data_IF_927934802013
#
_entry.id   IF_927934802013
#
_cell.length_a   1.000
_cell.length_b   1.000
_cell.length_c   1.000
_cell.angle_alpha   90.00
_cell.angle_beta   90.00
_cell.angle_gamma   90.00
#
_symmetry.space_group_name_H-M   'P 1'
#
loop_
_entity.id
_entity.type
_entity.pdbx_description
1 polymer ?
#
# COMPACT_ATOMS: atom_id res chain seq x y z
N UNK A 1 7.09 3.33 -11.45
CA UNK A 1 5.56 3.93 -11.43
C UNK A 1 5.59 4.98 -10.18
N UNK A 2 4.85 6.23 -10.07
CA UNK A 2 5.27 7.34 -9.12
C UNK A 2 3.62 6.21 -7.71
N UNK A 3 3.54 7.05 -7.10
CA UNK A 3 2.79 6.46 -5.44
C UNK A 3 1.36 6.15 -6.00
N UNK A 4 1.01 7.82 -6.57
CA UNK A 4 -0.68 7.96 -7.04
C UNK A 4 -0.77 6.97 -8.12
N UNK A 5 0.15 6.42 -9.20
CA UNK A 5 -0.35 5.43 -9.71
C UNK A 5 -0.52 3.70 -9.08
N UNK A 6 0.09 3.73 -8.24
CA UNK A 6 0.07 2.46 -7.67
C UNK A 6 -1.49 2.41 -6.49
N UNK A 7 -1.82 3.69 -5.98
CA UNK A 7 -2.47 3.70 -5.49
C UNK A 7 -4.09 3.67 -6.24
N UNK A 8 -4.17 4.09 -7.47
CA UNK A 8 -5.26 4.05 -8.47
C UNK A 8 -4.95 2.81 -8.61
N UNK A 9 -4.54 1.96 -8.73
CA UNK A 9 -3.91 0.41 -9.49
C UNK A 9 -4.66 -0.09 -8.32
N UNK A 10 -4.07 -0.38 -6.69
CA UNK A 10 -5.04 -1.30 -5.88
C UNK A 10 -6.13 -0.57 -5.77
N UNK A 11 -6.46 0.83 -5.73
CA UNK A 11 -8.01 1.10 -5.63
C UNK A 11 -9.11 0.09 -6.53
N UNK A 12 -8.57 0.12 -7.86
CA UNK A 12 -10.03 -0.40 -9.07
C UNK A 12 -9.43 -2.19 -8.88
N UNK A 13 -8.69 -2.18 -8.21
CA UNK A 13 -8.11 -4.28 -8.29
C UNK A 13 -9.08 -4.61 -7.20
N UNK A 14 -9.12 -3.70 -5.98
CA UNK A 14 -9.54 -4.16 -4.56
C UNK A 14 -10.57 -3.53 -4.14
N UNK A 15 -11.37 -2.14 -4.85
CA UNK A 15 -12.61 -1.52 -5.07
C UNK A 15 -13.67 -1.53 -3.59
N UNK A 16 -13.89 -3.33 -3.45
CA UNK A 16 -15.27 -3.52 -2.99
C UNK A 16 -14.76 -4.16 -1.46
N UNK A 17 -13.82 -4.15 -1.00
CA UNK A 17 -12.62 -4.22 0.36
C UNK A 17 -11.79 -4.16 0.90
N UNK A 18 -11.12 -2.96 0.26
CA UNK A 18 -9.54 -2.79 0.36
C UNK A 18 -9.37 -2.07 1.50
N UNK A 19 -8.96 -2.27 2.62
CA UNK A 19 -8.40 -1.54 3.64
C UNK A 19 -7.10 -1.35 3.95
N UNK A 20 -6.56 -0.02 4.23
CA UNK A 20 -5.53 0.46 4.60
C UNK A 20 -5.31 0.38 5.82
N UNK A 21 -4.84 -0.26 7.00
CA UNK A 21 -5.02 -0.20 8.54
C UNK A 21 -3.58 0.69 8.74
N UNK A 22 -3.73 1.56 10.11
CA UNK A 22 -2.20 2.41 9.99
C UNK A 22 -2.25 1.44 11.27
N UNK A 23 -0.24 0.95 11.11
CA UNK A 23 0.25 0.41 11.80
C UNK A 23 1.05 1.03 13.30
N UNK A 24 2.03 2.13 12.53
CA UNK A 24 2.36 2.99 13.55
C UNK A 24 2.91 3.82 12.44
N UNK A 25 3.35 5.24 13.53
CA UNK A 25 4.05 6.51 12.67
C UNK A 25 5.64 6.33 13.49
N UNK A 26 6.81 6.48 12.44
CA UNK A 26 7.85 6.38 13.39
C UNK A 26 8.73 7.74 12.31
N UNK A 27 8.81 8.64 13.44
CA UNK A 27 9.41 9.98 12.77
C UNK A 27 11.16 9.61 12.62
N UNK A 28 11.93 9.93 11.62
CA UNK A 28 13.20 9.91 10.97
C UNK A 28 13.73 10.98 11.11
N UNK A 29 15.31 11.22 10.54
CA UNK A 29 15.69 12.49 10.98
C UNK A 29 15.17 13.66 10.03
N UNK A 30 15.06 13.01 8.74
CA UNK A 30 14.65 13.97 7.14
C UNK A 30 12.98 13.73 6.58
N UNK A 31 12.73 12.68 7.55
CA UNK A 31 11.37 12.75 6.61
C UNK A 31 10.47 11.73 7.96
N UNK A 32 9.17 10.96 7.11
CA UNK A 32 8.06 10.31 8.97
C UNK A 32 7.93 9.07 8.03
N UNK A 33 8.55 7.86 8.39
CA UNK A 33 7.42 6.59 7.91
C UNK A 33 6.02 5.90 8.37
N UNK A 34 5.61 6.45 7.69
CA UNK A 34 4.35 5.99 7.66
C UNK A 34 3.87 4.26 7.76
N UNK A 35 3.93 3.56 8.66
CA UNK A 35 3.85 1.94 8.43
C UNK A 35 2.36 1.80 8.40
N UNK A 36 2.04 0.85 7.46
CA UNK A 36 0.62 0.16 6.86
C UNK A 36 0.78 -0.88 6.27
N UNK A 37 -0.71 -1.44 6.86
CA UNK A 37 -0.78 -3.07 6.28
C UNK A 37 -2.33 -3.27 5.07
N UNK A 38 -2.32 -3.20 4.11
CA UNK A 38 -3.27 -3.02 2.79
C UNK A 38 -3.68 -4.65 3.02
N UNK A 39 -5.10 -4.47 2.89
CA UNK A 39 -5.79 -6.24 3.01
C UNK A 39 -6.91 -5.61 2.18
N UNK A 40 -7.11 -6.94 0.86
CA UNK A 40 -8.46 -6.52 0.01
C UNK A 40 -8.56 -7.73 -0.50
N UNK A 41 -9.55 -8.10 -1.35
CA UNK A 41 -9.66 -8.95 -2.43
C UNK A 41 -9.81 -9.12 -4.03
N UNK A 42 -8.95 -9.68 -4.84
CA UNK A 42 -8.66 -9.36 -6.25
C UNK A 42 -9.68 -9.34 -7.17
N UNK A 43 -10.97 -8.62 -6.74
CA UNK A 43 -12.54 -8.50 -7.36
C UNK A 43 -12.76 -7.76 -8.54
N UNK A 44 -11.45 -6.48 -8.92
CA UNK A 44 -11.93 -5.91 -9.71
C UNK A 44 -11.73 -6.42 -11.28
N UNK A 45 -11.38 -5.82 -12.24
CA UNK A 45 -12.30 -6.09 -13.73
C UNK A 45 -10.93 -6.77 -13.98
N UNK A 46 -11.12 -8.13 -14.23
CA UNK A 46 -10.01 -8.92 -14.79
C UNK A 46 -9.27 -9.71 -13.70
N UNK A 47 -10.17 -9.39 -11.95
CA UNK A 47 -9.61 -10.15 -10.82
C UNK A 47 -9.61 -11.76 -10.57
N UNK A 48 -8.85 -11.72 -9.75
CA UNK A 48 -8.45 -13.40 -9.36
C UNK A 48 -9.10 -14.03 -8.56
N UNK A 49 -10.14 -13.05 -7.60
CA UNK A 49 -10.57 -13.35 -6.79
C UNK A 49 -9.81 -13.88 -5.38
N UNK A 50 -8.52 -13.52 -5.50
CA UNK A 50 -7.62 -14.09 -4.45
C UNK A 50 -7.33 -12.84 -3.54
N UNK A 51 -7.27 -13.46 -2.34
CA UNK A 51 -7.00 -12.10 -1.27
C UNK A 51 -5.45 -11.44 -1.41
N UNK A 52 -5.15 -10.48 -0.62
CA UNK A 52 -4.04 -9.68 -0.35
C UNK A 52 -3.89 -9.83 0.92
N UNK A 53 -2.95 -9.56 1.42
CA UNK A 53 -2.56 -8.92 2.88
C UNK A 53 -0.89 -8.80 2.81
N UNK A 54 -0.62 -7.33 2.48
CA UNK A 54 1.15 -6.74 2.30
C UNK A 54 1.25 -5.79 3.10
N UNK A 55 2.18 -5.50 3.85
CA UNK A 55 2.28 -4.08 4.80
C UNK A 55 3.45 -3.59 3.92
N UNK A 56 3.85 -2.67 4.19
CA UNK A 56 4.83 -1.49 4.08
C UNK A 56 4.94 -0.33 4.56
N UNK A 57 5.64 0.46 4.19
CA UNK A 57 5.77 2.40 4.91
C UNK A 57 5.83 2.93 3.54
N UNK A 58 5.15 4.07 4.01
CA UNK A 58 5.51 5.76 3.21
C UNK A 58 6.75 6.55 3.64
N UNK A 59 7.56 7.19 3.28
CA UNK A 59 8.51 8.41 3.84
C UNK A 59 7.62 9.37 3.62
N UNK A 60 7.08 10.34 4.00
CA UNK A 60 6.93 11.31 4.35
C UNK A 60 7.74 12.44 4.71
N UNK A 61 7.50 13.49 3.31
CA UNK A 61 8.46 14.69 3.96
C UNK A 61 7.09 16.11 3.99
N UNK A 62 7.40 16.31 5.08
CA UNK A 62 6.14 17.56 5.54
C UNK A 62 6.63 18.70 5.33
N UNK A 63 6.04 19.58 4.63
CA UNK A 63 6.36 21.25 4.23
C UNK A 63 6.07 21.72 5.45
N UNK A 64 6.38 23.37 5.23
CA UNK A 64 6.27 24.22 6.19
C UNK A 64 4.82 24.63 6.53
N UNK A 65 3.65 24.14 5.46
CA UNK A 65 2.30 24.32 5.61
C UNK A 65 1.36 23.09 6.36
N UNK A 66 2.08 22.08 6.59
CA UNK A 66 1.99 20.80 7.17
C UNK A 66 1.91 20.00 6.49
N UNK A 67 1.76 20.05 5.26
CA UNK A 67 1.19 19.21 3.97
C UNK A 67 2.32 17.97 4.18
N UNK A 68 2.03 16.56 3.07
CA UNK A 68 2.69 16.02 2.24
C UNK A 68 3.58 16.87 1.34
N UNK A 69 4.40 16.95 1.42
CA UNK A 69 5.33 17.58 0.01
C UNK A 69 5.86 16.55 -1.08
N UNK A 70 6.35 15.37 -0.11
CA UNK A 70 6.62 14.34 -1.00
C UNK A 70 6.23 13.31 -0.04
N UNK A 71 5.51 11.68 -0.51
CA UNK A 71 5.75 10.63 -0.55
C UNK A 71 6.69 9.85 -1.38
N UNK A 72 6.92 8.78 -0.50
CA UNK A 72 7.86 7.72 -1.50
C UNK A 72 7.18 6.02 -0.73
N UNK A 73 6.78 5.32 -1.18
CA UNK A 73 5.83 4.17 -0.77
C UNK A 73 7.09 3.29 -0.96
N UNK A 74 7.20 2.36 0.10
CA UNK A 74 7.96 0.87 0.42
C UNK A 74 7.22 -0.20 0.12
N UNK A 75 7.30 -1.61 0.04
CA UNK A 75 6.70 -3.12 -0.04
C UNK A 75 7.06 -3.58 -0.43
N UNK A 76 6.91 -4.97 -0.03
CA UNK A 76 7.67 -6.46 -0.42
C UNK A 76 7.02 -6.73 -2.36
N UNK A 77 7.30 -6.49 -3.18
CA UNK A 77 6.89 -6.60 -4.03
C UNK A 77 6.90 -7.77 -4.85
N UNK A 78 7.97 -9.06 -4.09
CA UNK A 78 7.98 -10.47 -4.65
C UNK A 78 6.97 -10.75 -3.99
N UNK A 79 6.24 -10.70 -2.41
CA UNK A 79 5.12 -10.93 -1.72
C UNK A 79 3.99 -10.51 -2.53
N UNK A 80 3.71 -9.39 -3.22
CA UNK A 80 2.52 -8.84 -3.54
C UNK A 80 2.34 -9.55 -5.46
N UNK A 81 3.56 -9.74 -5.91
CA UNK A 81 3.31 -10.79 -7.00
C UNK A 81 3.23 -12.09 -6.70
N UNK A 82 3.65 -12.44 -5.81
CA UNK A 82 3.22 -14.56 -5.21
C UNK A 82 1.72 -14.36 -4.53
N UNK A 83 1.03 -13.43 -3.97
CA UNK A 83 -0.30 -13.68 -3.76
C UNK A 83 -1.05 -13.37 -4.20
N UNK A 84 -0.79 -12.18 -5.81
CA UNK A 84 -1.46 -12.12 -6.90
C UNK A 84 -1.45 -13.38 -7.99
N UNK A 85 -1.11 -14.65 -7.59
CA UNK A 85 -0.93 -15.43 -8.38
C UNK A 85 -1.25 -16.51 -7.13
N UNK A 86 -1.08 -16.87 -6.13
CA UNK A 86 -1.14 -17.81 -5.00
C UNK A 86 -2.60 -17.79 -4.43
N UNK A 87 -2.24 -16.22 -3.54
CA UNK A 87 -3.64 -15.86 -2.59
C UNK A 87 -2.70 -15.47 -1.43
N UNK A 88 -3.15 -14.94 0.03
CA UNK A 88 -2.56 -15.54 1.15
C UNK A 88 -2.14 -17.01 1.38
N UNK A 89 -1.11 -17.25 1.92
CA UNK A 89 -1.20 -18.54 2.69
C UNK A 89 -1.80 -18.60 3.70
N UNK A 90 -2.47 -19.97 3.63
CA UNK A 90 -3.57 -20.65 4.77
C UNK A 90 -3.03 -21.38 5.99
#
# INVERSE_FOLDING_TARGET
MNDLAKLTMFAKRYAEDMVVAFDKLEPQSNATAFHWTLTGTNTGPGGTGKRLRISGYELWRIDNDGLIAESKGHFDSAEYERQLKLGVDH
#
